data_IF_314608839749
#
_entry.id   IF_314608839749
#
_cell.length_a   1.000
_cell.length_b   1.000
_cell.length_c   1.000
_cell.angle_alpha   90.00
_cell.angle_beta   90.00
_cell.angle_gamma   90.00
#
_symmetry.space_group_name_H-M   'P 1'
#
loop_
_entity.id
_entity.type
_entity.pdbx_description
1 polymer ?
#
# COMPACT_ATOMS: atom_id res chain seq x y z
N UNK A 1 13.82 44.44 33.59
CA UNK A 1 15.09 45.15 34.28
C UNK A 1 16.37 45.13 33.13
N UNK A 2 16.80 45.84 33.55
CA UNK A 2 17.92 45.97 32.30
C UNK A 2 19.43 45.34 33.02
N UNK A 3 19.85 45.15 32.17
CA UNK A 3 21.61 45.18 32.64
C UNK A 3 21.93 44.59 30.75
N UNK A 4 22.05 45.37 29.95
CA UNK A 4 23.26 45.88 29.65
C UNK A 4 24.86 45.65 30.08
N UNK A 5 25.52 45.97 29.04
CA UNK A 5 27.04 45.82 29.27
C UNK A 5 27.98 44.91 29.81
N UNK A 6 29.43 44.34 28.81
CA UNK A 6 30.21 45.35 28.08
C UNK A 6 31.25 44.76 27.32
N UNK A 7 31.64 44.63 26.32
CA UNK A 7 32.53 44.53 25.36
C UNK A 7 34.08 45.17 25.79
N UNK A 8 35.06 44.46 25.59
CA UNK A 8 36.14 44.94 24.44
C UNK A 8 37.15 44.09 24.03
N UNK A 9 37.94 44.36 23.00
CA UNK A 9 37.90 45.37 22.17
C UNK A 9 39.47 44.44 21.28
N UNK A 10 39.13 45.29 19.83
CA UNK A 10 39.89 44.46 18.71
C UNK A 10 41.49 43.96 18.75
N UNK A 11 41.25 43.48 17.03
CA UNK A 11 42.50 42.78 16.94
C UNK A 11 42.80 42.85 15.60
N UNK A 12 42.70 43.75 14.63
CA UNK A 12 43.29 43.78 13.14
C UNK A 12 44.53 42.73 13.02
N UNK A 13 44.53 41.74 12.12
CA UNK A 13 45.13 41.16 11.55
C UNK A 13 44.66 40.18 9.98
N UNK A 14 44.87 41.49 9.43
CA UNK A 14 45.44 41.28 7.86
C UNK A 14 46.43 40.17 7.55
N UNK A 15 46.10 38.90 6.98
CA UNK A 15 47.47 37.94 6.33
C UNK A 15 46.45 37.05 5.04
N UNK A 16 47.56 36.87 4.26
CA UNK A 16 47.29 36.53 2.72
C UNK A 16 47.39 34.89 3.02
N UNK A 17 46.50 34.14 2.58
CA UNK A 17 46.87 32.69 2.07
C UNK A 17 45.73 32.30 0.60
N UNK A 18 46.74 32.69 -0.32
CA UNK A 18 46.18 31.84 -1.49
C UNK A 18 46.45 30.43 -1.59
N UNK A 19 45.01 29.70 -2.07
CA UNK A 19 45.05 28.14 -2.56
C UNK A 19 44.11 28.43 -3.09
N UNK A 20 44.17 27.90 -4.19
CA UNK A 20 43.65 27.96 -5.88
C UNK A 20 42.53 26.62 -5.45
N UNK A 21 41.51 27.36 -5.20
CA UNK A 21 40.04 26.29 -5.08
C UNK A 21 38.72 26.41 -6.42
N UNK A 22 39.34 27.13 -7.44
CA UNK A 22 38.51 27.35 -8.59
C UNK A 22 37.83 26.61 -9.14
N UNK A 23 38.80 24.78 -9.35
CA UNK A 23 38.56 24.03 -10.27
C UNK A 23 37.60 22.85 -9.81
N UNK A 24 37.13 22.65 -8.32
CA UNK A 24 36.28 21.75 -8.13
C UNK A 24 34.78 22.85 -8.00
N UNK A 25 34.28 23.96 -7.57
CA UNK A 25 33.00 24.13 -8.04
C UNK A 25 32.81 24.66 -9.31
N UNK A 26 33.46 24.89 -10.31
CA UNK A 26 33.13 24.57 -11.90
C UNK A 26 32.61 23.25 -12.90
N UNK A 27 33.44 22.64 -12.10
CA UNK A 27 32.55 21.13 -12.46
C UNK A 27 31.76 20.35 -12.09
N UNK A 28 31.51 20.87 -11.01
CA UNK A 28 29.90 20.37 -10.69
C UNK A 28 28.77 20.94 -11.05
N UNK A 29 28.67 22.30 -11.53
CA UNK A 29 27.87 23.19 -11.95
C UNK A 29 27.34 22.55 -13.34
N UNK A 30 28.91 22.73 -14.35
CA UNK A 30 28.70 21.74 -15.48
C UNK A 30 27.87 20.36 -15.89
N UNK A 31 28.75 19.59 -14.84
CA UNK A 31 28.35 18.21 -14.60
C UNK A 31 26.98 17.94 -14.20
N UNK A 32 26.17 19.19 -13.50
CA UNK A 32 24.94 18.76 -13.11
C UNK A 32 23.95 19.54 -14.63
N UNK A 33 24.40 20.62 -15.10
CA UNK A 33 23.64 20.51 -16.54
C UNK A 33 23.94 19.81 -17.59
N UNK A 34 24.66 19.02 -17.24
CA UNK A 34 25.00 17.61 -18.36
C UNK A 34 24.45 16.62 -18.01
N UNK A 35 23.86 16.36 -16.69
CA UNK A 35 23.36 15.15 -16.19
C UNK A 35 21.92 15.71 -16.31
N UNK A 36 21.33 17.11 -16.77
CA UNK A 36 20.16 17.68 -16.94
C UNK A 36 19.43 17.31 -17.65
N UNK A 37 20.50 18.24 -19.12
CA UNK A 37 20.44 17.71 -20.49
C UNK A 37 20.45 16.10 -21.04
N UNK A 38 21.14 15.41 -20.16
CA UNK A 38 20.81 13.81 -20.81
C UNK A 38 19.64 13.15 -19.93
N UNK A 39 19.13 13.77 -19.06
CA UNK A 39 17.43 13.43 -18.48
C UNK A 39 17.01 13.76 -19.02
N UNK A 40 16.75 15.21 -19.60
CA UNK A 40 15.39 15.72 -20.39
C UNK A 40 15.83 15.12 -21.93
N UNK A 41 16.90 14.74 -22.86
CA UNK A 41 17.18 14.33 -24.04
C UNK A 41 16.40 12.52 -23.56
N UNK A 42 16.66 12.28 -22.30
CA UNK A 42 16.24 10.34 -22.08
C UNK A 42 14.28 10.60 -21.84
N UNK A 43 14.21 11.60 -21.17
CA UNK A 43 12.71 12.00 -20.98
C UNK A 43 11.87 12.00 -22.07
N UNK A 44 12.71 12.83 -23.60
CA UNK A 44 12.20 12.88 -24.41
C UNK A 44 11.56 11.93 -25.07
N UNK A 45 12.86 11.15 -25.70
CA UNK A 45 12.98 9.87 -26.23
C UNK A 45 12.16 9.02 -25.60
N UNK A 46 12.12 8.46 -24.71
CA UNK A 46 11.22 7.79 -24.06
C UNK A 46 9.52 8.04 -23.56
N UNK A 47 9.31 9.31 -23.42
CA UNK A 47 7.81 9.59 -22.64
C UNK A 47 7.20 9.49 -23.78
N UNK A 48 6.72 8.97 -24.44
CA UNK A 48 5.54 7.82 -25.11
C UNK A 48 5.72 6.77 -24.26
N UNK A 49 6.51 6.05 -24.83
CA UNK A 49 6.74 4.71 -24.02
C UNK A 49 6.69 4.38 -23.01
N UNK A 50 7.08 5.54 -21.84
CA UNK A 50 6.95 5.36 -20.42
C UNK A 50 5.75 5.81 -20.24
N UNK A 51 4.49 6.97 -20.91
CA UNK A 51 3.42 6.87 -20.88
C UNK A 51 2.26 6.23 -21.39
N UNK A 52 2.75 4.92 -22.21
CA UNK A 52 1.86 4.02 -22.64
C UNK A 52 2.25 2.46 -21.42
N UNK A 53 3.39 2.50 -20.99
CA UNK A 53 3.23 1.75 -19.74
C UNK A 53 2.69 2.41 -18.76
N UNK A 54 3.26 3.60 -18.29
CA UNK A 54 1.88 4.15 -16.92
C UNK A 54 0.58 3.70 -17.28
N UNK A 55 -0.08 3.87 -18.42
CA UNK A 55 -1.06 3.59 -18.93
C UNK A 55 -1.89 1.87 -18.92
N UNK A 56 -0.92 1.47 -19.52
CA UNK A 56 -0.88 -0.05 -19.03
C UNK A 56 -0.96 -0.69 -17.97
N UNK A 57 -0.09 -0.16 -16.59
CA UNK A 57 -0.61 -0.54 -15.59
C UNK A 57 -1.41 0.15 -15.02
N UNK A 58 -2.30 1.47 -14.86
CA UNK A 58 -2.57 2.29 -14.72
C UNK A 58 -4.28 1.76 -14.62
N UNK A 59 -4.36 0.63 -15.99
CA UNK A 59 -5.84 0.26 -16.25
C UNK A 59 -6.07 -0.58 -15.24
N UNK A 60 -5.06 -1.28 -13.92
CA UNK A 60 -5.53 -1.89 -12.84
C UNK A 60 -5.63 -0.82 -11.59
N UNK A 61 -6.57 -1.00 -11.09
CA UNK A 61 -7.25 -0.36 -9.60
C UNK A 61 -7.37 1.00 -9.87
N UNK A 62 -8.44 1.37 -10.12
CA UNK A 62 -9.78 2.15 -9.73
C UNK A 62 -10.26 1.86 -8.51
N UNK A 63 -9.78 2.47 -7.41
CA UNK A 63 -10.29 2.36 -5.67
C UNK A 63 -11.56 2.60 -5.95
N UNK A 64 -12.36 1.49 -6.06
CA UNK A 64 -13.98 1.67 -5.70
C UNK A 64 -14.79 0.18 -5.75
N UNK A 65 -16.07 0.66 -5.32
CA UNK A 65 -16.72 -0.88 -5.03
C UNK A 65 -15.88 -2.26 -6.41
N UNK A 66 -16.32 -3.33 -6.43
CA UNK A 66 -15.99 -4.24 -7.23
C UNK A 66 -16.80 -3.98 -8.04
N UNK A 67 -16.46 -4.53 -9.47
CA UNK A 67 -17.29 -5.14 -10.38
C UNK A 67 -19.00 -5.79 -10.20
N UNK A 68 -19.66 -5.11 -10.86
CA UNK A 68 -21.12 -5.68 -10.52
C UNK A 68 -21.00 -7.35 -10.93
N UNK A 69 -20.50 -7.98 -11.60
CA UNK A 69 -20.46 -9.28 -12.59
C UNK A 69 -19.38 -10.06 -11.27
N UNK A 70 -18.15 -9.47 -11.14
CA UNK A 70 -17.33 -10.21 -9.83
C UNK A 70 -18.18 -10.33 -9.01
N UNK A 71 -19.02 -9.22 -8.26
CA UNK A 71 -19.67 -9.47 -6.74
C UNK A 71 -20.55 -10.65 -7.29
N UNK A 72 -21.28 -10.74 -8.37
CA UNK A 72 -22.41 -11.73 -8.73
C UNK A 72 -21.60 -13.10 -8.22
N UNK A 73 -20.51 -13.43 -9.48
CA UNK A 73 -20.00 -14.67 -8.72
C UNK A 73 -19.71 -15.19 -7.71
N UNK A 74 -18.85 -14.23 -6.86
CA UNK A 74 -18.93 -14.14 -5.28
C UNK A 74 -20.17 -14.62 -4.51
N UNK A 75 -21.19 -13.94 -4.73
CA UNK A 75 -22.19 -14.42 -4.06
C UNK A 75 -22.79 -15.83 -4.97
N UNK A 76 -22.81 -15.83 -5.69
CA UNK A 76 -23.21 -17.24 -6.48
C UNK A 76 -22.09 -18.50 -5.52
N UNK A 77 -21.16 -18.32 -5.17
CA UNK A 77 -20.31 -19.34 -4.85
C UNK A 77 -20.87 -19.41 -3.17
N UNK A 78 -20.87 -18.02 -2.55
CA UNK A 78 -21.34 -17.65 -1.16
C UNK A 78 -22.67 -18.48 -0.74
N UNK A 79 -23.91 -18.50 -1.88
CA UNK A 79 -24.69 -18.89 -1.57
C UNK A 79 -25.25 -20.59 -1.35
N UNK A 80 -24.35 -21.49 -2.06
CA UNK A 80 -23.96 -22.55 -2.12
C UNK A 80 -23.74 -23.05 -0.82
N UNK A 81 -22.23 -21.99 -0.17
CA UNK A 81 -21.42 -22.59 0.68
C UNK A 81 -21.98 -21.61 1.82
N UNK A 82 -23.29 -21.22 2.18
CA UNK A 82 -23.78 -20.54 3.04
C UNK A 82 -23.88 -21.22 4.56
N UNK A 83 -23.59 -22.13 4.83
CA UNK A 83 -23.75 -23.05 6.20
C UNK A 83 -22.39 -22.97 6.34
N UNK A 84 -21.25 -22.67 5.67
CA UNK A 84 -19.95 -22.84 6.15
C UNK A 84 -19.63 -21.85 4.54
N UNK A 85 -18.91 -20.57 4.74
CA UNK A 85 -18.90 -19.51 3.59
C UNK A 85 -17.14 -19.10 3.93
N UNK A 86 -16.05 -20.32 4.18
CA UNK A 86 -15.18 -20.19 4.13
C UNK A 86 -14.41 -20.97 2.96
N UNK A 87 -14.35 -19.99 1.23
CA UNK A 87 -13.77 -21.33 0.77
C UNK A 87 -12.22 -21.88 0.74
N UNK A 88 -11.82 -22.68 0.29
CA UNK A 88 -10.39 -23.35 0.19
C UNK A 88 -9.65 -21.96 -0.69
N UNK A 89 -8.21 -22.45 -0.73
CA UNK A 89 -7.43 -22.01 -1.26
C UNK A 89 -7.82 -21.89 -2.86
N UNK A 90 -8.42 -23.11 -3.36
CA UNK A 90 -8.63 -23.69 -4.85
C UNK A 90 -9.60 -22.56 -5.15
N UNK A 91 -10.50 -23.03 -4.50
CA UNK A 91 -11.76 -21.91 -4.61
C UNK A 91 -11.55 -20.49 -4.96
N UNK A 92 -10.68 -19.75 -4.54
CA UNK A 92 -10.02 -18.60 -4.07
C UNK A 92 -9.66 -18.16 -5.45
N UNK A 93 -8.75 -19.51 -5.94
CA UNK A 93 -8.08 -19.58 -7.54
C UNK A 93 -8.84 -19.07 -8.20
N UNK A 94 -9.79 -19.83 -8.40
CA UNK A 94 -10.45 -20.37 -9.35
C UNK A 94 -11.90 -18.89 -9.22
N UNK A 95 -12.00 -18.46 -8.49
CA UNK A 95 -13.02 -17.24 -8.10
C UNK A 95 -12.00 -15.78 -8.88
N UNK A 96 -10.57 -15.63 -8.56
CA UNK A 96 -9.54 -14.58 -8.86
C UNK A 96 -9.62 -14.75 -10.46
N UNK A 97 -9.40 -16.02 -10.91
CA UNK A 97 -9.10 -16.17 -12.43
C UNK A 97 -10.56 -15.97 -13.05
N UNK A 98 -11.86 -16.28 -12.83
CA UNK A 98 -12.95 -15.72 -13.51
C UNK A 98 -13.52 -14.45 -13.22
N UNK A 99 -13.25 -13.52 -11.97
CA UNK A 99 -13.26 -12.32 -11.63
C UNK A 99 -12.27 -11.23 -11.98
N UNK A 100 -11.35 -11.45 -12.20
CA UNK A 100 -10.08 -10.71 -12.41
C UNK A 100 -9.71 -10.10 -11.44
N UNK A 101 -9.94 -10.34 -10.37
CA UNK A 101 -9.55 -9.63 -9.35
C UNK A 101 -8.33 -10.49 -8.29
N UNK A 102 -7.71 -9.89 -7.88
CA UNK A 102 -6.44 -10.41 -6.64
C UNK A 102 -7.14 -10.99 -5.48
N UNK A 103 -6.28 -12.43 -5.24
CA UNK A 103 -6.86 -12.84 -4.14
C UNK A 103 -7.10 -12.23 -2.83
N UNK A 104 -6.36 -11.31 -2.70
CA UNK A 104 -7.08 -10.30 -1.45
C UNK A 104 -8.19 -9.32 -1.47
N UNK A 105 -8.44 -8.94 -2.72
CA UNK A 105 -9.68 -8.92 -2.91
C UNK A 105 -10.70 -9.73 -2.23
N UNK A 106 -10.21 -10.97 -2.50
CA UNK A 106 -11.39 -11.51 -2.82
C UNK A 106 -11.22 -12.57 -1.00
N UNK A 107 -10.41 -12.35 -0.55
CA UNK A 107 -9.99 -12.83 1.18
C UNK A 107 -11.05 -11.75 1.56
N UNK A 108 -10.82 -10.06 1.50
CA UNK A 108 -11.82 -8.93 1.87
C UNK A 108 -12.99 -8.94 1.54
N UNK A 109 -13.40 -9.34 0.90
CA UNK A 109 -14.89 -9.53 0.21
C UNK A 109 -15.30 -10.46 1.07
N UNK A 110 -15.09 -12.11 1.29
CA UNK A 110 -15.30 -13.26 2.08
C UNK A 110 -15.44 -12.81 3.87
N UNK A 111 -14.16 -11.58 4.24
CA UNK A 111 -14.22 -11.00 5.70
C UNK A 111 -15.24 -10.68 5.68
N UNK A 112 -15.85 -9.41 5.05
CA UNK A 112 -16.67 -8.34 5.23
C UNK A 112 -17.87 -9.33 5.10
N UNK A 113 -18.59 -10.12 4.06
CA UNK A 113 -19.66 -10.90 3.48
C UNK A 113 -20.00 -11.77 5.28
N UNK A 114 -19.24 -12.81 5.52
CA UNK A 114 -19.05 -13.12 6.93
C UNK A 114 -19.82 -11.92 7.94
N UNK A 115 -18.61 -10.81 7.84
CA UNK A 115 -18.94 -9.91 9.24
C UNK A 115 -20.56 -9.77 9.40
N UNK A 116 -21.32 -9.52 7.82
CA UNK A 116 -22.43 -8.81 7.37
C UNK A 116 -23.29 -9.24 7.44
N UNK A 117 -23.69 -10.83 7.05
CA UNK A 117 -24.13 -11.51 6.60
C UNK A 117 -24.84 -12.70 6.42
N UNK A 118 -23.36 -13.17 7.86
CA UNK A 118 -23.70 -14.84 8.22
C UNK A 118 -23.84 -14.43 9.75
N UNK A 119 -25.25 -15.71 9.51
CA UNK A 119 -25.38 -15.69 10.77
C UNK A 119 -25.77 -17.24 11.03
N UNK A 120 -25.03 -17.94 12.10
CA UNK A 120 -24.90 -19.26 12.21
C UNK A 120 -25.89 -19.78 12.82
N UNK A 121 -27.13 -20.83 12.05
CA UNK A 121 -28.07 -21.38 12.47
C UNK A 121 -28.13 -21.47 14.22
N UNK A 122 -28.97 -21.58 14.75
CA UNK A 122 -29.15 -22.03 15.56
C UNK A 122 -28.77 -23.50 16.40
N UNK A 123 -28.63 -24.70 15.42
CA UNK A 123 -28.10 -25.59 16.00
C UNK A 123 -26.43 -26.08 16.06
N UNK A 124 -25.70 -24.55 15.41
CA UNK A 124 -24.34 -24.03 15.29
C UNK A 124 -23.71 -23.55 16.39
N UNK A 125 -24.80 -22.80 17.11
CA UNK A 125 -24.87 -21.42 18.23
C UNK A 125 -25.00 -22.75 19.19
N UNK A 126 -25.45 -23.94 19.46
CA UNK A 126 -25.44 -24.96 20.60
C UNK A 126 -24.41 -25.84 20.61
N UNK A 127 -23.66 -25.83 19.71
CA UNK A 127 -22.29 -26.79 19.74
C UNK A 127 -21.17 -26.22 20.07
N UNK A 128 -21.26 -24.79 19.87
CA UNK A 128 -20.50 -23.94 20.30
C UNK A 128 -20.59 -23.60 21.71
N UNK A 129 -21.91 -23.67 21.83
CA UNK A 129 -22.53 -23.05 23.71
C UNK A 129 -21.44 -24.54 24.43
N UNK A 130 -21.99 -25.92 24.18
CA UNK A 130 -21.96 -27.20 24.54
C UNK A 130 -20.13 -27.35 24.82
N UNK A 131 -19.24 -27.08 23.82
CA UNK A 131 -17.48 -27.22 24.02
C UNK A 131 -17.31 -25.95 25.12
N UNK A 132 -18.29 -24.79 25.31
CA UNK A 132 -17.70 -23.68 26.04
C UNK A 132 -18.41 -23.62 27.55
N UNK A 133 -18.94 -24.46 27.68
CA UNK A 133 -20.02 -24.58 29.16
C UNK A 133 -20.21 -26.27 29.39
N UNK A 134 -19.48 -27.34 29.04
CA UNK A 134 -20.00 -28.56 29.71
C UNK A 134 -18.67 -29.72 29.79
N UNK A 135 -18.04 -29.87 31.26
CA UNK A 135 -18.95 -30.78 32.18
C UNK A 135 -18.69 -30.51 33.76
N UNK A 136 -18.17 -29.29 33.65
CA UNK A 136 -18.44 -28.67 35.10
C UNK A 136 -19.32 -28.27 35.92
N UNK A 137 -20.41 -28.68 35.87
CA UNK A 137 -21.62 -28.06 36.69
C UNK A 137 -22.85 -29.59 37.09
N UNK A 138 -22.33 -30.61 37.02
CA UNK A 138 -22.99 -31.82 37.16
C UNK A 138 -22.06 -32.61 37.90
N UNK A 139 -21.31 -31.74 38.92
CA UNK A 139 -21.18 -33.36 39.97
C UNK A 139 -21.29 -32.85 41.40
N UNK A 140 -22.70 -33.07 41.95
CA UNK A 140 -22.68 -32.95 43.07
C UNK A 140 -22.48 -34.70 44.02
#
# INVERSE_FOLDING_TARGET
MLISTVLPDEAAGSSEEDLSGGEVEVQECLQTTENQELKDKLLRKYSGYISTLKHEFSKTKKKGKLPKEARQALLDWWNIHYKWPYPTEEDKIALAESTGLDQKQINNWFINQRKRHWKPSENMQFAVMDSIYGPFFMNE
#
